data_IF_071797407966
#
_entry.id   IF_071797407966
#
_cell.length_a   1.000
_cell.length_b   1.000
_cell.length_c   1.000
_cell.angle_alpha   90.00
_cell.angle_beta   90.00
_cell.angle_gamma   90.00
#
_symmetry.space_group_name_H-M   'P 1'
#
loop_
_entity.id
_entity.type
_entity.pdbx_description
1 polymer ?
#
# COMPACT_ATOMS: atom_id res chain seq x y z
N UNK A 1 0.39 7.00 -13.81
CA UNK A 1 0.90 5.59 -13.26
C UNK A 1 -0.56 5.45 -12.02
N UNK A 2 -1.10 3.89 -12.29
CA UNK A 2 -1.81 3.80 -11.11
C UNK A 2 -0.48 2.45 -9.85
N UNK A 3 -1.36 2.17 -8.50
CA UNK A 3 -0.73 1.00 -7.78
C UNK A 3 -1.45 0.41 -8.19
N UNK A 4 -0.86 -1.37 -8.50
CA UNK A 4 -1.71 -2.37 -8.29
C UNK A 4 -1.68 -3.02 -7.17
N UNK A 5 -2.37 -4.42 -7.47
CA UNK A 5 -2.23 -5.05 -6.45
C UNK A 5 -1.50 -5.82 -5.89
N UNK A 6 -0.03 -6.39 -7.17
CA UNK A 6 1.19 -7.11 -6.75
C UNK A 6 1.74 -6.19 -6.71
N UNK A 7 1.83 -4.52 -6.56
CA UNK A 7 2.86 -3.55 -6.13
C UNK A 7 2.83 -3.19 -4.74
N UNK A 8 1.48 -3.11 -4.23
CA UNK A 8 1.10 -3.22 -2.70
C UNK A 8 2.02 -4.76 -1.82
N UNK A 9 1.44 -5.66 -2.14
CA UNK A 9 1.47 -6.98 -1.85
C UNK A 9 2.89 -6.95 -1.68
N UNK A 10 3.82 -6.65 -2.78
CA UNK A 10 5.18 -6.89 -3.13
C UNK A 10 6.06 -5.73 -1.96
N UNK A 11 5.28 -4.41 -2.03
CA UNK A 11 6.07 -3.45 -0.97
C UNK A 11 5.76 -3.99 1.01
N UNK A 12 4.42 -4.70 0.73
CA UNK A 12 4.62 -4.57 2.33
C UNK A 12 5.58 -6.28 2.29
N UNK A 13 5.12 -7.47 1.71
CA UNK A 13 6.28 -8.14 1.74
C UNK A 13 7.82 -8.23 2.26
N UNK A 14 8.25 -7.08 1.20
CA UNK A 14 9.61 -7.11 0.43
C UNK A 14 10.67 -5.74 1.07
N UNK A 15 9.41 -4.84 1.01
CA UNK A 15 9.84 -3.56 1.73
C UNK A 15 9.65 -3.01 2.90
N UNK A 16 9.02 -4.03 3.58
CA UNK A 16 8.64 -3.86 4.63
C UNK A 16 7.50 -2.58 5.14
N UNK A 17 6.78 -2.50 3.98
CA UNK A 17 5.29 -1.28 4.34
C UNK A 17 4.49 -1.84 4.96
N UNK A 18 4.19 -0.97 6.05
CA UNK A 18 2.79 -1.01 7.34
C UNK A 18 1.74 -0.36 7.39
N UNK A 19 1.85 1.01 6.33
CA UNK A 19 1.02 1.52 6.14
C UNK A 19 0.90 1.90 5.14
N UNK A 20 -0.21 2.84 4.63
CA UNK A 20 -0.62 3.46 2.94
C UNK A 20 0.69 4.94 2.72
N UNK A 21 0.80 5.25 3.99
CA UNK A 21 1.75 6.42 4.10
C UNK A 21 3.33 5.75 3.70
N UNK A 22 3.71 4.73 3.92
CA UNK A 22 4.92 4.17 3.24
C UNK A 22 4.96 3.58 2.08
N UNK A 23 3.71 3.47 1.45
CA UNK A 23 3.69 3.64 -0.43
C UNK A 23 3.91 4.43 -0.46
N UNK A 24 2.71 5.45 -0.26
CA UNK A 24 2.28 6.78 -1.08
C UNK A 24 3.69 7.97 -0.74
N UNK A 25 4.69 7.54 0.36
CA UNK A 25 5.23 8.83 0.29
C UNK A 25 6.65 8.37 0.56
N UNK A 26 7.13 7.17 1.11
CA UNK A 26 8.10 6.96 1.19
C UNK A 26 8.77 5.63 -0.26
N UNK A 27 7.80 4.98 -0.48
CA UNK A 27 8.14 4.22 -1.94
C UNK A 27 7.86 4.53 -3.00
N UNK A 28 6.68 4.73 -3.90
CA UNK A 28 6.20 5.63 -4.70
C UNK A 28 6.07 6.76 -4.71
N UNK A 29 5.60 7.99 -4.20
CA UNK A 29 5.78 9.35 -4.11
C UNK A 29 4.38 9.54 -4.78
N UNK A 30 3.31 8.37 -4.92
CA UNK A 30 1.56 8.47 -5.63
C UNK A 30 1.06 9.74 -4.47
N UNK A 31 1.69 9.67 -3.35
CA UNK A 31 0.71 10.95 -2.83
C UNK A 31 0.65 11.95 -3.20
N UNK A 32 1.56 12.77 -4.19
CA UNK A 32 1.94 13.93 -4.98
C UNK A 32 1.12 13.76 -6.30
N UNK A 33 0.11 12.55 -6.43
CA UNK A 33 -0.04 12.48 -7.81
C UNK A 33 -2.05 12.01 -8.01
N UNK A 34 -2.08 11.09 -6.48
CA UNK A 34 -3.58 10.37 -6.34
C UNK A 34 -4.30 11.50 -5.81
N UNK A 35 -5.37 11.63 -6.26
CA UNK A 35 -6.76 12.24 -5.21
C UNK A 35 -7.12 11.80 -4.04
N UNK A 36 -7.06 12.66 -2.90
CA UNK A 36 -7.45 12.34 -1.76
C UNK A 36 -8.57 10.99 -1.57
N UNK A 37 -9.41 10.74 -1.97
CA UNK A 37 -10.46 9.28 -2.52
C UNK A 37 -9.63 8.49 -2.07
N UNK A 38 -8.46 8.26 -3.28
CA UNK A 38 -7.84 7.06 -3.90
C UNK A 38 -6.81 6.23 -2.74
N UNK A 39 -6.29 7.84 -1.90
CA UNK A 39 -5.41 7.67 -0.94
C UNK A 39 -5.94 6.81 0.42
N UNK A 40 -7.37 7.46 0.85
CA UNK A 40 -8.58 6.93 2.02
C UNK A 40 -8.69 5.40 1.24
N UNK A 41 -9.37 5.27 -0.07
CA UNK A 41 -9.34 3.96 -0.23
C UNK A 41 -8.00 2.67 0.30
N UNK A 42 -7.37 3.26 -0.01
CA UNK A 42 -5.68 2.43 0.10
C UNK A 42 -5.37 2.20 1.74
N UNK A 43 -5.63 3.34 2.34
CA UNK A 43 -5.40 3.51 3.96
C UNK A 43 -6.87 2.42 4.46
N UNK A 44 -8.07 2.26 3.67
CA UNK A 44 -8.84 1.23 4.17
C UNK A 44 -8.75 -0.05 3.94
N UNK A 45 -8.15 -0.25 2.73
CA UNK A 45 -7.54 -1.81 2.61
C UNK A 45 -6.34 -1.92 3.21
N UNK A 46 -5.30 -1.52 3.68
CA UNK A 46 -4.24 -2.19 4.10
C UNK A 46 -4.86 -2.73 5.37
N UNK A 47 -5.42 -3.16 6.61
CA UNK A 47 -5.54 -3.75 7.58
C UNK A 47 -6.25 -5.39 6.89
N UNK A 48 -6.60 -5.41 5.39
CA UNK A 48 -6.58 -6.84 4.46
C UNK A 48 -5.94 -6.90 3.93
N UNK A 49 -4.45 -6.23 3.78
CA UNK A 49 -3.58 -6.30 3.14
C UNK A 49 -2.54 -7.38 3.90
N UNK A 50 -2.42 -6.31 5.19
CA UNK A 50 -1.61 -6.69 6.30
C UNK A 50 -1.91 -8.35 7.08
N UNK A 51 -3.44 -8.65 6.89
CA UNK A 51 -3.85 -9.70 7.30
C UNK A 51 -3.34 -11.07 6.41
N UNK A 52 -3.56 -11.06 5.35
CA UNK A 52 -3.11 -11.79 4.25
C UNK A 52 -1.55 -11.73 4.35
N UNK A 53 -0.91 -10.81 4.80
CA UNK A 53 0.71 -11.60 4.95
C UNK A 53 0.61 -12.20 5.83
N UNK A 54 0.17 -12.02 6.83
CA UNK A 54 0.51 -13.03 8.48
C UNK A 54 0.15 -14.58 7.91
N UNK A 55 -0.57 -14.88 7.14
CA UNK A 55 -1.30 -16.17 6.85
C UNK A 55 -0.43 -17.33 5.81
N UNK A 56 0.59 -16.40 5.21
CA UNK A 56 1.38 -17.01 3.97
C UNK A 56 2.73 -17.06 4.52
N UNK A 57 3.19 -17.21 6.00
CA UNK A 57 3.88 -17.25 7.15
C UNK A 57 4.16 -18.63 7.40
#
# INVERSE_FOLDING_TARGET
GGLYEVEIRYLIEHEFARSAEDILWRRTKLGLHLEKKTMLALEAAMPDYLRQRKVAS
#
